data_IF_821684878275
#
_entry.id   IF_821684878275
#
_cell.length_a   1.000
_cell.length_b   1.000
_cell.length_c   1.000
_cell.angle_alpha   90.00
_cell.angle_beta   90.00
_cell.angle_gamma   90.00
#
_symmetry.space_group_name_H-M   'P 1'
#
loop_
_entity.id
_entity.type
_entity.pdbx_description
1 polymer ?
#
# COMPACT_ATOMS: atom_id res chain seq x y z
N UNK A 1 27.33 24.20 5.22
CA UNK A 1 25.66 24.46 5.54
C UNK A 1 24.54 23.95 4.86
N UNK A 2 24.81 24.25 3.49
CA UNK A 2 23.96 24.14 2.39
C UNK A 2 23.29 22.42 2.30
N UNK A 3 24.05 21.64 2.80
CA UNK A 3 23.74 20.30 2.50
C UNK A 3 23.13 19.75 3.84
N UNK A 4 23.04 20.33 4.46
CA UNK A 4 22.01 20.00 6.00
C UNK A 4 20.74 20.72 5.68
N UNK A 5 20.63 21.40 5.25
CA UNK A 5 19.28 22.28 4.69
C UNK A 5 18.61 21.20 3.72
N UNK A 6 19.41 20.91 2.28
CA UNK A 6 19.11 19.94 1.87
C UNK A 6 18.43 18.55 2.27
N UNK A 7 19.30 17.92 3.23
CA UNK A 7 18.32 17.01 3.86
C UNK A 7 17.12 17.11 5.01
N UNK A 8 17.22 18.18 5.57
CA UNK A 8 16.25 18.32 6.09
C UNK A 8 14.84 18.50 5.17
N UNK A 9 14.77 19.46 4.57
CA UNK A 9 13.85 19.51 3.45
C UNK A 9 13.62 18.14 2.48
N UNK A 10 14.47 17.51 2.31
CA UNK A 10 14.16 16.14 1.67
C UNK A 10 13.43 14.66 2.54
N UNK A 11 13.83 14.93 3.74
CA UNK A 11 13.38 14.35 5.09
C UNK A 11 12.10 14.76 4.98
N UNK A 12 12.12 16.28 5.55
CA UNK A 12 10.33 16.88 5.47
C UNK A 12 9.18 16.45 4.19
N UNK A 13 9.97 16.65 3.38
CA UNK A 13 8.80 16.01 2.13
C UNK A 13 8.69 14.40 2.02
N UNK A 14 9.42 13.71 2.58
CA UNK A 14 9.97 12.27 2.33
C UNK A 14 8.80 11.62 3.57
N UNK A 15 8.48 12.79 4.61
CA UNK A 15 7.82 12.05 6.26
C UNK A 15 6.51 11.09 5.92
N UNK A 16 5.65 11.36 4.68
CA UNK A 16 4.17 10.07 4.52
C UNK A 16 4.68 9.23 3.68
N UNK A 17 5.81 8.81 2.69
CA UNK A 17 6.25 8.13 2.50
C UNK A 17 5.94 6.62 2.37
N UNK A 18 6.50 6.79 3.86
CA UNK A 18 7.11 5.00 4.81
C UNK A 18 5.21 5.13 4.90
N UNK A 19 4.77 5.64 5.04
CA UNK A 19 3.00 5.12 5.84
C UNK A 19 2.22 4.90 4.49
N UNK A 20 2.56 5.38 3.28
CA UNK A 20 2.12 5.07 1.92
C UNK A 20 2.59 3.20 1.44
N UNK A 21 3.93 3.36 1.74
CA UNK A 21 4.57 2.11 1.49
C UNK A 21 4.04 0.75 2.30
N UNK A 22 3.67 1.02 3.60
CA UNK A 22 3.47 0.16 4.28
C UNK A 22 1.69 -0.12 4.38
N UNK A 23 0.96 0.80 3.92
CA UNK A 23 -0.83 0.55 3.03
C UNK A 23 -0.24 -0.41 2.07
N UNK A 24 0.44 -0.15 0.74
CA UNK A 24 0.60 -0.57 0.03
C UNK A 24 0.86 -2.20 0.23
N UNK A 25 1.78 -2.31 0.74
CA UNK A 25 2.39 -3.56 1.02
C UNK A 25 1.60 -4.60 2.09
N UNK A 26 0.92 -3.64 3.03
CA UNK A 26 0.25 -4.70 3.93
C UNK A 26 -1.29 -4.72 3.59
N UNK A 27 -1.91 -4.03 2.95
CA UNK A 27 -3.11 -3.77 1.90
C UNK A 27 -3.77 -5.29 1.47
N UNK A 28 -2.98 -6.22 1.02
CA UNK A 28 -3.03 -7.22 -0.10
C UNK A 28 -3.14 -8.35 1.34
N UNK A 29 -2.58 -8.54 2.13
CA UNK A 29 -2.31 -9.79 3.26
C UNK A 29 -3.78 -8.92 4.16
N UNK A 30 -4.25 -8.47 4.48
CA UNK A 30 -5.47 -7.90 5.08
C UNK A 30 -7.02 -8.23 4.29
N UNK A 31 -6.99 -8.31 2.83
CA UNK A 31 -7.88 -8.87 2.16
C UNK A 31 -7.66 -10.10 1.87
N UNK A 32 -6.67 -11.02 2.26
CA UNK A 32 -6.35 -12.71 1.67
C UNK A 32 -6.55 -12.72 3.93
N UNK A 33 -6.42 -12.19 4.41
CA UNK A 33 -6.88 -12.41 6.25
C UNK A 33 -8.56 -12.44 5.98
N UNK A 34 -9.18 -11.70 5.41
CA UNK A 34 -10.74 -11.58 4.85
C UNK A 34 -11.41 -12.57 4.53
N UNK A 35 -10.25 -12.78 3.52
CA UNK A 35 -10.92 -14.39 2.93
C UNK A 35 -10.75 -16.07 3.69
N UNK A 36 -10.03 -15.61 4.63
CA UNK A 36 -9.78 -16.80 5.28
C UNK A 36 -10.57 -16.74 6.77
N UNK A 37 -11.11 -15.78 7.40
CA UNK A 37 -11.98 -15.68 8.26
C UNK A 37 -13.58 -15.63 7.63
N UNK A 38 -13.63 -15.59 6.44
CA UNK A 38 -14.85 -15.41 6.15
C UNK A 38 -15.05 -16.89 5.64
N UNK A 39 -14.10 -17.66 5.12
CA UNK A 39 -13.79 -19.36 5.01
C UNK A 39 -14.35 -19.92 6.30
N UNK A 40 -13.56 -19.75 6.98
CA UNK A 40 -13.86 -20.34 8.37
C UNK A 40 -15.27 -20.06 9.14
N UNK A 41 -15.73 -19.05 9.11
CA UNK A 41 -17.01 -18.40 9.82
C UNK A 41 -18.32 -19.48 8.89
N UNK A 42 -18.08 -19.38 7.80
CA UNK A 42 -18.68 -20.64 6.90
C UNK A 42 -18.89 -21.81 7.06
N UNK A 43 -17.40 -22.29 7.29
CA UNK A 43 -17.59 -24.13 7.75
C UNK A 43 -18.31 -23.92 8.79
N UNK A 44 -17.58 -23.00 9.53
CA UNK A 44 -18.53 -23.27 11.01
C UNK A 44 -19.79 -23.16 11.29
N UNK A 45 -20.76 -22.39 10.29
CA UNK A 45 -22.26 -22.35 10.03
C UNK A 45 -22.54 -23.69 9.64
N UNK A 46 -21.75 -24.54 8.51
CA UNK A 46 -22.04 -26.15 8.25
C UNK A 46 -21.76 -26.95 9.15
N UNK A 47 -21.71 -27.07 10.49
CA UNK A 47 -20.79 -27.98 11.40
C UNK A 47 -22.19 -29.16 11.62
N UNK A 48 -23.84 -28.27 11.69
CA UNK A 48 -24.52 -29.52 12.13
C UNK A 48 -25.46 -29.88 10.47
N UNK A 49 -24.78 -29.62 9.40
CA UNK A 49 -25.43 -29.80 8.15
C UNK A 49 -25.31 -31.03 7.57
N UNK A 50 -25.59 -31.82 7.11
CA UNK A 50 -24.85 -33.38 7.11
C UNK A 50 -24.78 -33.37 5.46
N UNK A 51 -25.40 -32.55 4.99
CA UNK A 51 -25.42 -32.12 3.66
C UNK A 51 -25.27 -31.09 2.91
N UNK A 52 -24.13 -30.70 2.36
CA UNK A 52 -23.58 -28.92 2.11
C UNK A 52 -23.81 -29.18 0.57
N UNK A 53 -24.93 -28.91 0.05
CA UNK A 53 -24.64 -28.54 -1.57
C UNK A 53 -23.73 -27.44 -2.21
N UNK A 54 -23.08 -27.22 -3.19
CA UNK A 54 -22.50 -26.77 -4.27
C UNK A 54 -23.15 -24.62 -4.16
N UNK A 55 -24.91 -25.26 -4.55
CA UNK A 55 -24.94 -24.10 -4.56
C UNK A 55 -25.46 -22.94 -2.94
N UNK A 56 -25.45 -23.79 -1.98
CA UNK A 56 -24.97 -23.13 -0.54
C UNK A 56 -23.64 -22.68 -0.59
N UNK A 57 -22.88 -22.98 -0.90
CA UNK A 57 -21.43 -22.66 -0.54
C UNK A 57 -20.79 -21.64 -1.93
N UNK A 58 -21.12 -21.54 -2.35
CA UNK A 58 -21.18 -21.21 -4.28
C UNK A 58 -21.18 -19.10 -3.73
N UNK A 59 -21.73 -19.06 -3.08
CA UNK A 59 -21.88 -17.34 -2.92
C UNK A 59 -21.44 -16.60 -1.47
N UNK A 60 -21.06 -17.65 -0.46
CA UNK A 60 -20.10 -17.32 0.14
C UNK A 60 -18.61 -17.23 0.01
N UNK A 61 -18.18 -18.59 -1.29
CA UNK A 61 -16.58 -18.42 -1.61
C UNK A 61 -17.04 -17.01 -2.36
N UNK A 62 -17.64 -16.39 -3.29
CA UNK A 62 -18.02 -15.64 -3.71
C UNK A 62 -17.45 -14.01 -2.65
N UNK A 63 -18.24 -13.91 -1.88
CA UNK A 63 -17.95 -12.78 -1.09
C UNK A 63 -16.76 -12.76 -0.05
N UNK A 64 -16.10 -14.11 0.06
CA UNK A 64 -14.76 -14.01 0.68
C UNK A 64 -14.07 -13.79 -0.34
N UNK A 65 -13.88 -13.66 -1.67
CA UNK A 65 -13.18 -13.44 -2.70
C UNK A 65 -13.60 -11.69 -3.08
N UNK A 66 -14.41 -11.36 -2.60
CA UNK A 66 -14.23 -9.89 -3.04
C UNK A 66 -13.40 -8.77 -2.01
N UNK A 67 -13.14 -9.86 -0.24
CA UNK A 67 -12.37 -9.07 0.30
C UNK A 67 -11.06 -9.06 -0.11
N UNK A 68 -10.76 -9.90 -0.67
CA UNK A 68 -9.20 -10.14 -1.56
C UNK A 68 -9.32 -9.02 -2.61
N UNK A 69 -10.05 -9.16 -3.19
CA UNK A 69 -10.25 -7.63 -4.17
C UNK A 69 -9.93 -6.72 -3.83
N UNK A 70 -10.70 -6.54 -2.50
CA UNK A 70 -10.72 -4.57 -1.92
C UNK A 70 -9.51 -4.50 -1.73
N UNK A 71 -8.98 -5.23 -0.86
CA UNK A 71 -7.44 -5.46 -0.52
C UNK A 71 -6.40 -5.33 -1.67
N UNK A 72 -5.89 -5.95 -2.60
CA UNK A 72 -5.37 -5.47 -3.96
C UNK A 72 -5.70 -4.16 -4.16
N UNK A 73 -7.45 -3.86 -4.75
CA UNK A 73 -7.68 -2.18 -4.81
C UNK A 73 -6.83 -0.93 -4.49
N UNK A 74 -7.39 -1.46 -2.74
CA UNK A 74 -6.52 -0.10 -2.01
C UNK A 74 -5.08 -0.65 -2.27
N UNK A 75 -4.57 -1.50 -2.54
CA UNK A 75 -2.75 -1.72 -2.46
C UNK A 75 -2.27 -0.93 -3.75
N UNK A 76 -3.45 -1.22 -5.07
CA UNK A 76 -2.38 -0.50 -6.26
C UNK A 76 -2.71 0.67 -5.90
N UNK A 77 -3.44 1.56 -5.58
CA UNK A 77 -3.61 3.03 -5.17
C UNK A 77 -2.72 3.43 -4.48
N UNK A 78 -2.61 2.63 -2.92
CA UNK A 78 -1.69 3.31 -2.14
C UNK A 78 -0.01 3.30 -3.25
N UNK A 79 0.37 2.23 -3.80
CA UNK A 79 1.38 2.04 -4.34
C UNK A 79 1.70 3.13 -5.59
N UNK A 80 0.63 3.18 -6.62
CA UNK A 80 0.87 4.18 -7.15
C UNK A 80 1.16 5.35 -6.66
N UNK A 81 0.28 6.01 -6.32
CA UNK A 81 0.57 7.42 -5.21
C UNK A 81 1.86 7.24 -4.65
N UNK A 82 2.12 6.51 -3.66
CA UNK A 82 3.63 6.24 -3.63
C UNK A 82 4.59 5.92 -4.22
N UNK A 83 4.63 5.89 -5.48
CA UNK A 83 6.10 6.11 -7.12
C UNK A 83 5.28 7.05 -7.48
N UNK A 84 4.43 7.87 -7.32
CA UNK A 84 4.38 9.50 -7.82
C UNK A 84 5.29 10.58 -7.03
N UNK A 85 4.79 10.31 -6.07
CA UNK A 85 5.55 11.34 -4.84
C UNK A 85 6.88 10.64 -4.62
N UNK A 86 7.59 9.90 -4.64
CA UNK A 86 9.28 8.89 -4.87
C UNK A 86 9.45 9.48 -5.99
N UNK A 87 9.31 10.24 -7.20
CA UNK A 87 9.61 10.31 -8.50
C UNK A 87 9.52 12.10 -8.01
N UNK A 88 8.50 12.77 -7.62
CA UNK A 88 8.63 13.99 -7.38
C UNK A 88 9.68 14.32 -6.45
N UNK A 89 10.09 13.86 -5.02
CA UNK A 89 11.25 13.84 -3.99
C UNK A 89 11.97 13.69 -4.71
N UNK A 90 12.57 12.29 -5.50
CA UNK A 90 13.86 12.33 -6.44
C UNK A 90 14.16 14.05 -7.38
N UNK A 91 13.39 14.47 -8.16
CA UNK A 91 13.39 15.12 -9.13
C UNK A 91 13.63 16.60 -8.26
N UNK A 92 12.87 16.72 -6.89
CA UNK A 92 12.97 17.73 -6.27
C UNK A 92 14.41 17.88 -5.92
N UNK A 93 15.24 16.95 -5.59
CA UNK A 93 16.49 16.87 -4.29
C UNK A 93 17.38 17.05 -5.93
N UNK A 94 16.90 16.50 -7.07
CA UNK A 94 18.19 16.78 -7.89
C UNK A 94 17.86 18.25 -8.64
N UNK A 95 17.14 18.76 -8.44
CA UNK A 95 16.83 20.22 -8.67
C UNK A 95 17.95 20.61 -7.42
N UNK A 96 17.72 20.78 -6.19
CA UNK A 96 18.13 21.41 -5.15
C UNK A 96 19.94 20.98 -5.41
N UNK A 97 20.25 20.01 -5.28
CA UNK A 97 21.67 19.64 -5.26
C UNK A 97 21.76 20.12 -6.72
N UNK A 98 21.81 20.60 -7.83
CA UNK A 98 21.78 21.47 -8.89
C UNK A 98 22.21 22.30 -8.70
N UNK A 99 21.41 23.67 -7.99
CA UNK A 99 21.07 24.90 -7.30
C UNK A 99 22.29 24.82 -6.81
N UNK A 100 22.60 23.98 -5.38
CA UNK A 100 24.01 24.24 -4.46
C UNK A 100 25.55 23.84 -5.31
N UNK A 101 25.31 23.31 -6.18
CA UNK A 101 26.47 23.15 -6.82
C UNK A 101 27.23 24.22 -7.83
N UNK A 102 25.72 24.63 -8.24
CA UNK A 102 26.38 26.03 -9.51
C UNK A 102 26.65 27.31 -8.08
N UNK A 103 26.11 27.30 -7.42
CA UNK A 103 26.35 28.50 -5.62
C UNK A 103 27.61 27.76 -5.53
N UNK A 104 28.05 26.70 -5.23
CA UNK A 104 29.28 26.17 -4.72
C UNK A 104 30.42 26.24 -5.60
N UNK A 105 30.14 26.33 -7.13
CA UNK A 105 31.04 26.35 -8.32
C UNK A 105 31.23 28.68 -8.51
N UNK A 106 30.36 29.07 -8.27
CA UNK A 106 30.33 30.05 -8.35
C UNK A 106 31.27 30.85 -7.02
N UNK A 107 31.70 30.89 -5.93
CA UNK A 107 32.72 31.26 -4.52
C UNK A 107 33.74 30.66 -4.84
#
# INVERSE_FOLDING_TARGET
MLDVYEISIIRDASSGLSWQSIIASTAPFIGLFGTVVGILESFASFKNIVKVSFTAIAPVISEALVATAAGIFVAIFAYTFHQILNRKIYILNTYIKSQINIVLSRN
#
